data_IF_457982889966
#
_entry.id   IF_457982889966
#
_cell.length_a   1.000
_cell.length_b   1.000
_cell.length_c   1.000
_cell.angle_alpha   90.00
_cell.angle_beta   90.00
_cell.angle_gamma   90.00
#
_symmetry.space_group_name_H-M   'P 1'
#
loop_
_entity.id
_entity.type
_entity.pdbx_description
1 polymer ?
#
# COMPACT_ATOMS: atom_id res chain seq x y z
N UNK A 1 -51.09 26.81 9.27
CA UNK A 1 -50.56 25.38 8.01
C UNK A 1 -49.03 25.56 7.01
N UNK A 2 -48.93 26.86 7.55
CA UNK A 2 -47.10 27.24 6.69
C UNK A 2 -46.01 26.75 7.50
N UNK A 3 -46.47 26.36 8.87
CA UNK A 3 -45.09 25.52 9.57
C UNK A 3 -45.25 24.88 9.33
N UNK A 4 -46.40 23.87 9.29
CA UNK A 4 -46.33 22.14 9.00
C UNK A 4 -45.55 21.87 8.11
N UNK A 5 -45.58 22.88 6.69
CA UNK A 5 -44.81 22.54 5.46
C UNK A 5 -43.64 22.50 5.58
N UNK A 6 -43.01 23.86 6.24
CA UNK A 6 -41.62 23.80 6.42
C UNK A 6 -41.04 22.80 7.02
N UNK A 7 -41.42 22.45 8.21
CA UNK A 7 -41.05 21.30 9.11
C UNK A 7 -41.06 19.91 8.35
N UNK A 8 -42.05 19.41 7.28
CA UNK A 8 -42.15 18.59 6.51
C UNK A 8 -41.41 18.75 5.70
N UNK A 9 -41.02 19.78 4.87
CA UNK A 9 -39.66 19.73 3.96
C UNK A 9 -38.46 19.84 4.67
N UNK A 10 -37.96 20.37 5.34
CA UNK A 10 -37.15 20.32 6.05
C UNK A 10 -36.89 18.72 6.87
N UNK A 11 -37.53 17.78 7.26
CA UNK A 11 -37.38 16.33 7.69
C UNK A 11 -37.46 15.18 6.46
N UNK A 12 -37.55 15.89 5.24
CA UNK A 12 -37.87 15.05 3.81
C UNK A 12 -36.10 15.67 3.96
N UNK A 13 -35.36 16.66 3.49
CA UNK A 13 -34.23 16.91 3.64
C UNK A 13 -33.37 16.10 3.95
N UNK A 14 -33.22 16.06 5.49
CA UNK A 14 -32.88 15.53 6.47
C UNK A 14 -32.72 14.00 6.06
N UNK A 15 -33.63 12.96 5.48
CA UNK A 15 -33.96 11.92 5.35
C UNK A 15 -32.98 11.27 4.04
N UNK A 16 -32.46 12.68 3.30
CA UNK A 16 -32.03 12.20 2.11
C UNK A 16 -29.98 12.15 2.17
N UNK A 17 -29.26 12.00 3.69
CA UNK A 17 -28.33 11.81 3.66
C UNK A 17 -28.39 10.81 4.46
N UNK A 18 -29.00 9.92 5.04
CA UNK A 18 -28.92 8.97 5.34
C UNK A 18 -28.51 7.20 4.41
N UNK A 19 -29.37 7.70 3.83
CA UNK A 19 -29.38 6.51 2.43
C UNK A 19 -28.00 6.81 1.20
N UNK A 20 -26.82 6.96 2.00
CA UNK A 20 -25.71 6.70 0.92
C UNK A 20 -25.46 5.24 1.18
N UNK A 21 -25.43 4.43 -0.04
CA UNK A 21 -25.74 2.97 -0.22
C UNK A 21 -24.19 2.58 0.11
N UNK A 22 -24.18 1.95 1.03
CA UNK A 22 -22.69 1.20 2.16
C UNK A 22 -22.09 0.64 0.82
N UNK A 23 -21.21 1.28 0.54
CA UNK A 23 -19.72 0.83 -0.42
C UNK A 23 -19.79 -0.35 -0.37
N UNK A 24 -20.10 -1.35 -1.31
CA UNK A 24 -20.16 -2.53 -1.25
C UNK A 24 -18.72 -3.06 -0.68
N UNK A 25 -18.39 -3.80 0.43
CA UNK A 25 -16.66 -3.98 0.86
C UNK A 25 -16.49 -4.87 -0.43
N UNK A 26 -16.09 -4.46 -1.17
CA UNK A 26 -14.83 -5.10 -2.56
C UNK A 26 -13.52 -4.79 -2.14
N UNK A 27 -12.72 -6.12 -2.02
CA UNK A 27 -11.30 -5.79 -1.84
C UNK A 27 -10.78 -5.53 -2.90
N UNK A 28 -9.93 -4.10 -2.03
CA UNK A 28 -9.48 -2.69 -2.81
C UNK A 28 -8.32 -3.85 -3.01
N UNK A 29 -8.14 -3.57 -4.12
CA UNK A 29 -6.91 -4.17 -4.90
C UNK A 29 -5.82 -3.04 -5.07
N UNK A 30 -4.84 -3.07 -3.96
CA UNK A 30 -3.66 -2.13 -3.92
C UNK A 30 -2.58 -1.63 -5.25
N UNK A 31 -2.73 -2.81 -5.89
CA UNK A 31 -2.19 -3.36 -6.67
C UNK A 31 -2.44 -2.36 -7.80
N UNK A 32 -3.49 -1.50 -8.07
CA UNK A 32 -3.80 -1.41 -9.03
C UNK A 32 -4.49 -1.68 -10.24
N UNK A 33 -4.55 -3.04 -10.32
CA UNK A 33 -4.90 -4.03 -11.43
C UNK A 33 -6.70 -4.47 -11.21
N UNK A 34 -6.92 -4.06 -9.98
CA UNK A 34 -8.61 -4.29 -9.80
C UNK A 34 -8.49 -5.90 -9.31
N UNK A 35 -7.41 -6.74 -9.14
CA UNK A 35 -7.48 -8.22 -9.20
C UNK A 35 -7.71 -8.07 -7.11
N UNK A 36 -8.47 -8.76 -6.81
CA UNK A 36 -8.53 -9.28 -5.24
C UNK A 36 -7.32 -10.28 -5.01
N UNK A 37 -6.21 -9.29 -4.09
CA UNK A 37 -5.63 -9.82 -3.53
C UNK A 37 -5.62 -11.20 -2.78
N UNK A 38 -6.78 -12.19 -2.35
CA UNK A 38 -7.15 -13.05 -1.58
C UNK A 38 -7.81 -14.12 -2.49
N UNK A 39 -8.20 -13.82 -4.20
CA UNK A 39 -8.26 -14.23 -4.83
C UNK A 39 -7.21 -15.48 -5.45
N UNK A 40 -7.09 -16.47 -5.44
CA UNK A 40 -5.82 -17.26 -5.47
C UNK A 40 -5.80 -17.83 -6.87
N UNK A 41 -4.98 -16.98 -7.71
CA UNK A 41 -5.48 -17.54 -9.33
C UNK A 41 -5.04 -19.02 -9.43
N UNK A 42 -6.13 -20.07 -9.46
CA UNK A 42 -5.60 -21.38 -9.59
C UNK A 42 -4.07 -21.61 -9.61
N UNK A 43 -3.54 -21.66 -8.65
CA UNK A 43 -2.58 -22.19 -8.28
C UNK A 43 -2.38 -23.60 -8.06
N UNK A 44 -1.71 -24.54 -9.54
CA UNK A 44 -0.99 -25.49 -8.83
C UNK A 44 0.40 -24.86 -8.10
N UNK A 45 0.42 -25.86 -7.09
CA UNK A 45 0.60 -25.94 -5.58
C UNK A 45 2.31 -25.44 -5.89
N UNK A 46 2.35 -23.71 -5.40
CA UNK A 46 3.82 -23.58 -5.83
C UNK A 46 4.21 -24.39 -4.17
N UNK A 47 4.65 -24.70 -4.54
CA UNK A 47 5.51 -25.80 -3.39
C UNK A 47 6.50 -24.34 -2.91
N UNK A 48 6.51 -23.98 -2.07
CA UNK A 48 7.63 -22.93 -1.55
C UNK A 48 8.66 -23.39 -0.77
N UNK A 49 9.23 -23.40 -1.84
CA UNK A 49 11.03 -24.24 -1.92
C UNK A 49 11.36 -23.68 -0.31
N UNK A 50 11.43 -24.03 0.79
CA UNK A 50 12.74 -23.57 2.12
C UNK A 50 13.52 -22.99 1.54
N UNK A 51 13.43 -21.27 1.91
CA UNK A 51 15.03 -21.04 1.57
C UNK A 51 16.11 -21.80 2.26
N UNK A 52 17.42 -22.18 1.24
CA UNK A 52 18.22 -22.52 1.44
C UNK A 52 19.01 -21.65 2.27
N UNK A 53 19.98 -22.31 3.04
CA UNK A 53 20.56 -21.84 4.66
C UNK A 53 21.25 -20.51 4.57
N UNK A 54 20.57 -19.52 5.04
CA UNK A 54 20.89 -18.59 5.42
C UNK A 54 22.46 -17.44 4.95
N UNK A 55 22.16 -17.01 4.13
CA UNK A 55 23.64 -16.75 3.60
C UNK A 55 24.26 -16.08 4.64
N UNK A 56 25.70 -16.42 4.77
CA UNK A 56 26.68 -15.69 5.38
C UNK A 56 26.65 -14.64 5.76
N UNK A 57 26.11 -14.30 7.46
CA UNK A 57 26.01 -12.75 7.66
C UNK A 57 26.85 -11.70 7.45
N UNK A 58 26.77 -10.76 6.58
CA UNK A 58 27.43 -9.74 5.85
C UNK A 58 27.23 -8.58 6.96
N UNK A 59 28.19 -7.92 7.20
CA UNK A 59 28.23 -6.84 8.26
C UNK A 59 27.37 -5.98 7.79
N UNK A 60 26.37 -5.27 8.18
CA UNK A 60 25.11 -4.56 8.29
C UNK A 60 25.85 -3.24 7.85
N UNK A 61 26.29 -2.73 6.77
CA UNK A 61 26.44 -1.14 6.86
C UNK A 61 25.66 0.09 7.14
N UNK A 62 24.18 -0.58 7.51
CA UNK A 62 23.67 0.52 8.47
C UNK A 62 23.91 0.58 10.11
N UNK A 63 24.23 -0.30 10.66
CA UNK A 63 25.39 -0.33 12.11
C UNK A 63 24.81 0.89 12.81
N UNK A 64 25.72 1.84 12.41
CA UNK A 64 26.19 2.86 12.86
C UNK A 64 25.09 3.91 12.48
N UNK A 65 24.91 4.13 11.49
CA UNK A 65 23.62 5.08 11.06
C UNK A 65 22.18 4.72 11.73
N UNK A 66 21.74 3.56 12.43
CA UNK A 66 20.92 3.30 13.64
C UNK A 66 21.28 3.90 14.74
N UNK A 67 22.45 3.58 15.11
CA UNK A 67 23.02 4.37 16.44
C UNK A 67 22.90 5.42 16.52
N UNK A 68 23.61 6.26 15.12
CA UNK A 68 23.13 7.73 15.25
C UNK A 68 21.79 8.06 14.91
N UNK A 69 20.63 7.28 14.72
CA UNK A 69 18.75 7.72 14.59
C UNK A 69 18.60 7.45 16.03
N UNK A 70 19.03 6.72 16.90
CA UNK A 70 18.65 6.39 17.69
C UNK A 70 18.95 7.16 19.20
N UNK A 71 20.16 8.47 18.75
CA UNK A 71 20.51 9.10 19.87
C UNK A 71 19.71 10.71 19.53
N UNK A 72 19.07 10.98 17.89
CA UNK A 72 18.33 11.79 17.44
C UNK A 72 16.83 12.08 17.93
N UNK A 73 16.17 13.02 17.95
CA UNK A 73 15.02 13.64 18.32
C UNK A 73 14.05 12.44 17.66
N UNK A 74 13.35 11.52 17.77
CA UNK A 74 12.23 11.50 17.10
C UNK A 74 11.29 12.58 15.89
N UNK A 75 11.54 12.20 14.54
CA UNK A 75 10.73 13.12 13.67
C UNK A 75 11.48 14.33 12.96
N UNK A 76 12.58 14.63 14.30
CA UNK A 76 13.19 15.83 13.54
C UNK A 76 13.48 15.64 12.46
N UNK A 77 14.42 16.66 11.56
CA UNK A 77 14.74 16.98 10.39
C UNK A 77 15.98 16.21 10.30
N UNK A 78 16.99 16.01 11.32
CA UNK A 78 18.12 15.53 11.13
C UNK A 78 17.48 13.72 11.44
N UNK A 79 16.52 13.46 12.21
CA UNK A 79 16.08 11.53 12.48
C UNK A 79 15.95 11.76 10.99
N UNK A 80 15.00 12.82 10.06
CA UNK A 80 14.49 11.99 8.30
C UNK A 80 15.88 11.93 7.48
N UNK A 81 16.91 12.90 7.88
CA UNK A 81 17.89 12.40 7.18
C UNK A 81 18.86 11.40 7.44
N UNK A 82 18.88 10.69 8.52
CA UNK A 82 19.44 9.63 8.93
C UNK A 82 18.60 8.73 8.39
N UNK A 83 16.53 8.40 9.06
CA UNK A 83 16.45 7.89 7.73
C UNK A 83 16.03 7.38 6.45
N UNK A 84 16.16 8.10 6.15
CA UNK A 84 16.43 8.49 4.39
C UNK A 84 17.13 7.45 4.16
N UNK A 85 18.57 7.93 4.76
CA UNK A 85 19.82 7.17 4.20
C UNK A 85 19.86 5.85 4.66
N UNK A 86 19.38 4.93 5.58
CA UNK A 86 18.83 3.94 5.76
C UNK A 86 18.53 3.30 4.99
N UNK A 87 17.57 4.02 4.86
CA UNK A 87 16.32 3.13 3.61
C UNK A 87 16.94 3.64 2.14
N UNK A 88 17.57 4.18 1.92
CA UNK A 88 18.31 4.18 0.08
C UNK A 88 19.11 3.31 0.17
N UNK A 89 20.14 2.54 1.74
CA UNK A 89 20.68 2.00 1.16
C UNK A 89 20.11 0.29 1.63
N UNK A 90 18.72 0.35 2.05
CA UNK A 90 18.36 -1.04 2.17
C UNK A 90 17.53 -0.96 0.60
N UNK A 91 16.64 -0.29 0.60
CA UNK A 91 16.43 -0.45 -0.85
C UNK A 91 17.88 -0.88 -2.50
N UNK A 92 18.97 -0.18 -2.30
CA UNK A 92 20.01 -0.67 -2.85
C UNK A 92 20.37 -2.01 -2.74
N UNK A 93 20.29 -2.68 -1.36
CA UNK A 93 20.67 -4.11 -1.16
C UNK A 93 19.16 -4.50 -1.59
N UNK A 94 18.26 -4.67 -1.16
CA UNK A 94 17.04 -5.20 -1.57
C UNK A 94 17.52 -5.50 -3.50
N UNK A 95 17.21 -4.34 -3.98
CA UNK A 95 17.84 -4.11 -5.37
C UNK A 95 18.60 -5.21 -6.20
N UNK A 96 19.60 -5.47 -5.18
CA UNK A 96 20.49 -6.51 -5.47
C UNK A 96 20.81 -7.98 -5.17
N UNK A 97 19.19 -8.04 -4.52
CA UNK A 97 18.49 -9.40 -3.57
C UNK A 97 17.76 -9.93 -5.00
N UNK A 98 16.89 -8.90 -4.90
CA UNK A 98 15.27 -8.97 -6.04
C UNK A 98 16.14 -9.74 -7.20
N UNK A 99 15.02 -11.01 -7.31
CA UNK A 99 15.06 -11.42 -9.03
C UNK A 99 13.62 -11.25 -8.75
N UNK A 100 13.32 -10.32 -9.75
CA UNK A 100 11.97 -10.71 -10.29
C UNK A 100 11.49 -11.71 -11.28
N UNK A 101 10.95 -12.59 -11.12
CA UNK A 101 10.57 -13.36 -12.20
C UNK A 101 9.87 -12.78 -13.66
N UNK A 102 10.05 -12.89 -14.63
CA UNK A 102 9.88 -12.13 -15.57
C UNK A 102 8.40 -12.59 -16.48
N UNK A 103 8.65 -13.78 -16.31
CA UNK A 103 7.27 -14.42 -16.73
C UNK A 103 6.46 -14.86 -15.35
N UNK A 104 6.30 -14.64 -14.56
CA UNK A 104 5.61 -14.79 -13.40
C UNK A 104 4.25 -12.90 -13.01
N UNK A 105 4.91 -12.08 -13.66
CA UNK A 105 4.59 -11.22 -13.81
C UNK A 105 3.42 -10.57 -14.72
N UNK A 106 2.56 -10.51 -14.49
CA UNK A 106 1.47 -10.45 -15.84
C UNK A 106 1.61 -9.04 -16.47
N UNK A 107 1.79 -8.75 -17.87
CA UNK A 107 2.14 -7.65 -18.54
C UNK A 107 0.38 -7.05 -18.43
N UNK A 108 0.84 -5.76 -18.12
CA UNK A 108 -0.52 -4.63 -17.92
C UNK A 108 -1.08 -5.11 -19.30
N UNK A 109 -2.52 -4.72 -19.00
CA UNK A 109 -3.53 -4.85 -20.23
C UNK A 109 -3.04 -3.69 -21.09
N UNK A 110 -3.07 -3.96 -22.61
CA UNK A 110 -3.01 -2.38 -23.14
C UNK A 110 -4.29 -1.50 -22.94
N UNK A 111 -4.94 -1.41 -22.18
CA UNK A 111 -5.57 -0.37 -21.89
C UNK A 111 -5.32 0.91 -21.30
N UNK A 112 -5.41 1.91 -22.21
CA UNK A 112 -5.52 3.70 -21.54
C UNK A 112 -5.40 3.24 -20.00
N UNK A 113 -4.40 3.80 -19.70
CA UNK A 113 -3.82 4.35 -18.10
C UNK A 113 -4.64 5.28 -17.52
N UNK A 114 -5.89 5.43 -17.24
CA UNK A 114 -6.56 6.87 -16.75
C UNK A 114 -6.43 6.59 -15.42
N UNK A 115 -5.11 7.45 -14.80
CA UNK A 115 -4.87 7.44 -13.28
C UNK A 115 -6.29 8.33 -13.16
N UNK A 116 -6.91 7.64 -12.53
CA UNK A 116 -8.41 8.46 -11.63
C UNK A 116 -8.10 9.45 -10.87
N UNK A 117 -7.05 10.59 -11.06
CA UNK A 117 -6.76 11.49 -10.23
C UNK A 117 -7.66 12.61 -10.64
N UNK A 118 -9.03 12.72 -9.95
CA UNK A 118 -10.14 13.54 -9.87
C UNK A 118 -9.70 14.74 -9.18
N UNK A 119 -9.40 15.72 -10.36
CA UNK A 119 -9.54 16.99 -10.06
C UNK A 119 -10.73 17.99 -9.46
#
# INVERSE_FOLDING_TARGET
>A
MRRGFVLLTFCAALMGCAAAPAQEHRPIAWDGFGQNPNQAPNRTSVTKRRAANPAPAQEDPNQERRRVLGTLRPYSEAWWAVHDEIEAENDRQLGTKLVICPRCVQSPPSGEDVTGSIR
#
